data_IF_606821836836
#
_entry.id   IF_606821836836
#
_cell.length_a   1.000
_cell.length_b   1.000
_cell.length_c   1.000
_cell.angle_alpha   90.00
_cell.angle_beta   90.00
_cell.angle_gamma   90.00
#
_symmetry.space_group_name_H-M   'P 1'
#
loop_
_entity.id
_entity.type
_entity.pdbx_description
1 polymer ?
#
# COMPACT_ATOMS: atom_id res chain seq x y z
N UNK A 1 -29.66 11.99 1.31
CA UNK A 1 -28.61 12.15 0.91
C UNK A 1 -27.97 13.83 1.28
N UNK A 2 -28.88 14.36 1.93
CA UNK A 2 -28.29 16.00 2.40
C UNK A 2 -27.42 15.86 3.77
N UNK A 3 -28.30 15.15 4.31
CA UNK A 3 -28.14 14.59 5.73
C UNK A 3 -26.76 13.82 5.88
N UNK A 4 -26.36 12.84 4.90
CA UNK A 4 -25.56 12.28 5.12
C UNK A 4 -23.82 12.45 5.01
N UNK A 5 -23.84 13.59 3.80
CA UNK A 5 -22.82 14.46 3.45
C UNK A 5 -22.29 15.33 4.78
N UNK A 6 -23.20 16.38 5.56
CA UNK A 6 -23.21 16.85 6.31
C UNK A 6 -22.54 16.22 8.13
N UNK A 7 -23.43 14.33 7.75
CA UNK A 7 -22.76 13.99 8.95
C UNK A 7 -21.92 13.20 8.74
N UNK A 8 -21.10 13.33 7.32
CA UNK A 8 -19.57 12.63 7.21
C UNK A 8 -18.67 13.73 7.20
N UNK A 9 -19.40 15.01 6.87
CA UNK A 9 -18.27 16.21 6.81
C UNK A 9 -17.60 16.90 8.74
N UNK A 10 -18.86 16.69 9.17
CA UNK A 10 -18.62 16.70 10.52
C UNK A 10 -18.14 15.55 11.11
N UNK A 11 -17.81 14.70 11.08
CA UNK A 11 -17.27 13.54 11.32
C UNK A 11 -15.84 14.18 11.45
N UNK A 12 -15.41 14.19 9.77
CA UNK A 12 -13.78 14.51 8.89
C UNK A 12 -12.94 15.14 10.11
N UNK A 13 -14.31 16.44 10.34
CA UNK A 13 -13.80 18.08 10.97
C UNK A 13 -13.45 17.49 12.93
N UNK A 14 -14.09 16.83 13.03
CA UNK A 14 -13.62 16.28 14.54
C UNK A 14 -12.72 15.45 14.91
N UNK A 15 -12.23 14.49 13.32
CA UNK A 15 -11.15 13.57 13.31
C UNK A 15 -9.86 14.55 12.90
N UNK A 16 -10.08 15.68 13.06
CA UNK A 16 -9.03 16.39 12.71
C UNK A 16 -8.46 16.94 13.83
N UNK A 17 -9.32 17.57 14.60
CA UNK A 17 -9.57 17.83 16.35
C UNK A 17 -9.03 17.17 16.97
N UNK A 18 -9.67 15.98 17.28
CA UNK A 18 -9.41 14.68 18.47
C UNK A 18 -9.19 13.52 18.13
N UNK A 19 -8.36 13.21 16.55
CA UNK A 19 -8.08 11.83 16.33
C UNK A 19 -9.57 11.20 15.97
N UNK A 20 -9.27 10.33 15.06
CA UNK A 20 -10.28 8.94 14.11
C UNK A 20 -10.89 8.32 15.55
N UNK A 21 -10.17 7.78 16.40
CA UNK A 21 -10.67 7.03 17.43
C UNK A 21 -11.80 7.57 18.10
N UNK A 22 -11.75 8.57 18.65
CA UNK A 22 -12.71 9.65 19.44
C UNK A 22 -13.57 10.00 18.50
N UNK A 23 -13.77 10.70 17.32
CA UNK A 23 -14.59 11.02 16.07
C UNK A 23 -15.49 9.95 15.85
N UNK A 24 -14.80 8.68 15.78
CA UNK A 24 -15.38 7.39 15.23
C UNK A 24 -16.76 7.00 16.68
N UNK A 25 -16.74 7.85 17.53
CA UNK A 25 -17.33 7.05 18.98
C UNK A 25 -19.00 7.25 18.61
N UNK A 26 -19.43 8.66 18.42
CA UNK A 26 -20.79 9.14 17.67
C UNK A 26 -21.08 8.25 17.31
N UNK A 27 -20.99 7.93 16.01
CA UNK A 27 -20.83 7.29 14.86
C UNK A 27 -21.13 5.56 15.12
N UNK A 28 -20.42 4.48 16.19
CA UNK A 28 -20.75 3.72 16.62
C UNK A 28 -21.80 3.65 17.29
N UNK A 29 -22.13 4.84 18.07
CA UNK A 29 -23.09 4.45 19.31
C UNK A 29 -24.85 4.96 18.23
N UNK A 30 -24.27 5.75 17.49
CA UNK A 30 -25.64 5.82 16.34
C UNK A 30 -25.90 3.92 15.71
N UNK A 31 -24.66 3.56 14.71
CA UNK A 31 -25.30 2.34 14.12
C UNK A 31 -25.69 1.21 15.16
N UNK A 32 -24.85 1.26 16.82
CA UNK A 32 -25.27 -0.04 17.73
C UNK A 32 -27.10 0.43 18.11
N UNK A 33 -27.39 1.49 17.66
CA UNK A 33 -28.78 1.70 18.10
C UNK A 33 -29.70 1.47 16.77
N UNK A 34 -28.95 1.26 15.29
CA UNK A 34 -29.54 1.05 14.14
C UNK A 34 -28.35 0.35 13.38
N UNK A 35 -28.35 -1.02 13.53
CA UNK A 35 -27.09 -1.92 12.62
C UNK A 35 -27.36 -1.97 11.12
N UNK A 36 -28.55 -1.15 11.02
CA UNK A 36 -29.25 -1.81 9.54
C UNK A 36 -28.53 -0.18 8.77
N UNK A 37 -28.47 0.92 9.48
CA UNK A 37 -28.20 2.37 8.61
C UNK A 37 -26.67 2.31 8.14
N UNK A 38 -26.79 1.99 6.67
CA UNK A 38 -25.68 2.01 5.18
C UNK A 38 -25.18 3.73 5.77
N UNK A 39 -25.84 4.78 5.67
CA UNK A 39 -24.83 5.32 5.99
C UNK A 39 -24.02 5.74 7.28
N UNK A 40 -24.97 5.77 8.28
CA UNK A 40 -23.59 5.34 9.37
C UNK A 40 -22.72 4.59 9.06
N UNK A 41 -22.46 3.64 8.56
CA UNK A 41 -21.65 2.29 8.16
C UNK A 41 -20.47 2.82 7.05
N UNK A 42 -20.99 3.66 6.25
CA UNK A 42 -20.51 4.22 5.03
C UNK A 42 -19.17 5.23 5.92
N UNK A 43 -19.64 6.19 6.75
CA UNK A 43 -19.33 7.49 7.38
C UNK A 43 -18.26 6.55 8.04
N UNK A 44 -18.32 5.59 8.64
CA UNK A 44 -17.30 5.16 9.78
C UNK A 44 -16.27 4.27 9.11
N UNK A 45 -16.78 3.61 7.63
CA UNK A 45 -15.23 3.43 6.60
C UNK A 45 -14.43 4.19 6.17
N UNK A 46 -15.32 5.30 5.57
CA UNK A 46 -14.54 6.43 5.14
C UNK A 46 -14.12 7.22 5.94
N UNK A 47 -14.31 7.63 7.42
CA UNK A 47 -13.70 7.98 8.60
C UNK A 47 -12.16 7.16 8.87
N UNK A 48 -12.44 5.80 9.02
CA UNK A 48 -11.30 4.81 9.13
C UNK A 48 -9.93 5.00 8.02
N UNK A 49 -10.46 4.82 6.43
CA UNK A 49 -10.02 5.26 5.28
C UNK A 49 -9.11 6.15 5.62
N UNK A 50 -9.29 7.29 5.66
CA UNK A 50 -8.92 8.36 6.41
C UNK A 50 -8.05 8.46 7.12
N UNK A 51 -7.75 7.24 8.09
CA UNK A 51 -6.93 7.16 9.13
C UNK A 51 -5.93 5.98 8.51
N UNK A 52 -6.20 5.82 7.08
CA UNK A 52 -5.18 4.59 6.99
C UNK A 52 -5.49 3.31 8.42
N UNK A 53 -6.54 3.17 8.46
CA UNK A 53 -6.56 2.11 9.46
C UNK A 53 -8.07 0.75 8.78
N UNK A 54 -7.24 0.33 7.83
CA UNK A 54 -7.71 -0.76 6.57
C UNK A 54 -8.41 -1.88 7.53
N UNK A 55 -8.13 -1.98 9.13
CA UNK A 55 -8.76 -3.44 9.74
C UNK A 55 -10.27 -2.38 10.42
N UNK A 56 -10.53 -1.73 10.42
CA UNK A 56 -11.16 -0.86 11.18
C UNK A 56 -12.07 -0.41 10.25
N UNK A 57 -11.61 0.18 9.22
CA UNK A 57 -12.60 -0.15 7.97
C UNK A 57 -13.21 -1.06 7.32
N UNK A 58 -12.25 -2.47 7.27
CA UNK A 58 -12.96 -3.50 6.63
C UNK A 58 -13.88 -4.60 7.91
N UNK A 59 -13.78 -4.53 9.25
CA UNK A 59 -14.56 -3.88 9.90
C UNK A 59 -16.21 -3.94 9.58
N UNK A 60 -16.50 -2.44 9.27
CA UNK A 60 -17.34 -1.72 8.82
C UNK A 60 -17.69 -2.22 7.76
N UNK A 61 -17.14 -2.39 6.50
CA UNK A 61 -17.52 -2.53 5.19
C UNK A 61 -17.73 -4.21 4.86
N UNK A 62 -17.11 -5.12 5.68
CA UNK A 62 -17.44 -6.62 5.42
C UNK A 62 -18.45 -6.87 4.58
N UNK A 63 -19.97 -6.40 4.94
CA UNK A 63 -20.91 -6.77 3.94
C UNK A 63 -21.65 -5.92 3.07
N UNK A 64 -20.52 -5.07 3.04
CA UNK A 64 -21.18 -3.93 1.82
C UNK A 64 -20.67 -4.25 0.41
N UNK A 65 -22.12 -4.22 -1.17
CA UNK A 65 -21.50 -4.54 -1.39
C UNK A 65 -20.10 -4.01 -2.83
N UNK A 66 -19.45 -2.70 -2.59
CA UNK A 66 -17.95 -2.42 -2.87
C UNK A 66 -17.08 -2.36 -1.31
N UNK A 67 -17.19 -3.38 -0.74
CA UNK A 67 -16.13 -3.48 0.67
C UNK A 67 -14.53 -3.45 -0.37
N UNK A 68 -13.65 -2.83 -0.01
CA UNK A 68 -12.43 -2.98 -0.37
C UNK A 68 -11.91 -4.72 -0.06
N UNK A 69 -11.19 -5.38 -0.90
CA UNK A 69 -10.60 -6.39 -0.72
C UNK A 69 -9.86 -6.24 0.29
N UNK A 70 -9.02 -5.35 0.39
CA UNK A 70 -7.79 -5.40 1.07
C UNK A 70 -7.54 -4.87 2.28
N UNK A 71 -9.11 -4.25 2.32
CA UNK A 71 -9.60 -3.97 4.09
C UNK A 71 -10.55 -4.93 4.61
N UNK A 72 -11.00 -5.44 3.65
CA UNK A 72 -12.09 -7.04 4.33
C UNK A 72 -10.77 -7.97 4.67
N UNK A 73 -9.65 -8.08 4.10
CA UNK A 73 -8.35 -8.93 4.31
C UNK A 73 -7.88 -8.55 5.59
N UNK A 74 -7.67 -7.38 5.77
CA UNK A 74 -6.81 -6.58 7.08
C UNK A 74 -8.02 -7.03 8.18
N UNK A 75 -9.08 -6.78 8.34
CA UNK A 75 -10.01 -7.08 8.68
C UNK A 75 -9.68 -8.78 9.48
N UNK A 76 -10.30 -9.61 8.02
CA UNK A 76 -9.99 -11.18 8.77
C UNK A 76 -8.34 -11.73 8.97
N UNK A 77 -7.56 -11.13 8.46
CA UNK A 77 -6.41 -11.13 9.08
C UNK A 77 -6.43 -10.85 10.88
N UNK A 78 -6.69 -10.15 11.26
CA UNK A 78 -6.57 -9.76 12.98
C UNK A 78 -7.94 -10.45 13.25
N UNK A 79 -9.05 -10.95 12.80
CA UNK A 79 -10.35 -11.67 13.48
C UNK A 79 -9.62 -13.15 13.53
N UNK A 80 -8.79 -13.60 12.93
CA UNK A 80 -7.99 -14.70 12.93
C UNK A 80 -7.17 -14.56 13.64
N UNK A 81 -6.04 -13.69 13.73
CA UNK A 81 -5.50 -13.57 14.79
C UNK A 81 -5.90 -13.61 16.52
N UNK A 82 -6.88 -13.21 16.29
CA UNK A 82 -7.91 -13.13 17.68
C UNK A 82 -8.83 -14.01 17.89
N UNK A 83 -8.45 -15.52 17.48
CA UNK A 83 -9.22 -16.50 17.32
C UNK A 83 -10.71 -16.46 17.61
N UNK A 84 -11.10 -15.20 16.72
CA UNK A 84 -12.61 -14.48 16.42
C UNK A 84 -13.50 -15.91 16.02
N UNK A 85 -14.64 -16.10 15.99
CA UNK A 85 -15.69 -17.21 15.76
C UNK A 85 -16.50 -16.10 14.92
N UNK A 86 -17.29 -16.66 13.99
CA UNK A 86 -18.49 -15.83 13.20
C UNK A 86 -19.51 -14.84 14.11
N UNK A 87 -19.53 -15.41 15.17
CA UNK A 87 -20.39 -14.39 16.49
C UNK A 87 -20.05 -13.38 16.66
N UNK A 88 -18.60 -13.38 17.30
CA UNK A 88 -17.71 -12.38 17.09
C UNK A 88 -17.37 -11.12 16.28
N UNK A 89 -17.29 -11.53 15.05
CA UNK A 89 -16.76 -10.75 13.87
C UNK A 89 -18.13 -10.19 13.93
N UNK A 90 -19.39 -11.29 13.71
CA UNK A 90 -21.03 -10.54 13.87
C UNK A 90 -21.04 -9.11 14.88
N UNK A 91 -20.69 -9.65 16.21
CA UNK A 91 -21.22 -8.47 16.84
C UNK A 91 -19.40 -7.29 17.11
N UNK A 92 -18.71 -7.25 16.68
CA UNK A 92 -17.69 -6.38 16.75
C UNK A 92 -18.33 -5.57 15.39
N UNK A 93 -18.05 -6.23 14.00
CA UNK A 93 -19.00 -5.53 12.92
C UNK A 93 -20.37 -4.80 12.47
N UNK A 94 -20.99 -4.93 13.97
CA UNK A 94 -22.20 -4.48 14.93
C UNK A 94 -23.13 -4.90 13.61
N UNK A 95 -23.11 -6.30 13.12
CA UNK A 95 -24.10 -6.94 12.29
C UNK A 95 -25.33 -7.65 13.26
N UNK A 96 -26.47 -7.22 12.58
CA UNK A 96 -27.82 -8.25 13.25
C UNK A 96 -27.76 -9.41 12.28
N UNK A 97 -28.96 -10.23 12.71
CA UNK A 97 -28.58 -11.47 11.81
C UNK A 97 -29.40 -11.23 10.84
N UNK A 98 -29.81 -10.32 9.68
CA UNK A 98 -30.15 -10.11 8.73
C UNK A 98 -29.05 -9.52 7.62
N UNK A 99 -28.34 -9.72 8.15
CA UNK A 99 -26.76 -8.84 7.12
C UNK A 99 -26.35 -10.20 7.52
N UNK A 100 -26.45 -11.34 6.27
CA UNK A 100 -25.56 -12.13 6.53
C UNK A 100 -23.70 -11.85 5.96
N UNK A 101 -23.10 -12.62 6.71
CA UNK A 101 -21.74 -12.46 6.42
C UNK A 101 -21.16 -13.06 4.95
N UNK A 102 -20.38 -12.87 3.87
CA UNK A 102 -19.80 -13.20 2.59
C UNK A 102 -19.20 -14.70 3.01
N UNK A 103 -19.72 -15.87 1.81
CA UNK A 103 -19.37 -16.68 2.21
C UNK A 103 -18.12 -17.57 2.16
N UNK A 104 -17.39 -16.64 1.37
CA UNK A 104 -15.97 -16.49 1.52
C UNK A 104 -15.17 -16.44 2.84
N UNK A 105 -15.96 -15.32 2.91
CA UNK A 105 -15.70 -14.69 4.38
C UNK A 105 -15.55 -15.31 5.80
N UNK A 106 -16.12 -16.29 5.70
CA UNK A 106 -16.86 -16.91 6.66
C UNK A 106 -15.96 -18.57 6.76
N UNK A 107 -16.09 -18.81 5.19
CA UNK A 107 -15.05 -20.36 4.99
C UNK A 107 -13.93 -20.20 5.11
N UNK A 108 -13.54 -18.71 4.83
CA UNK A 108 -11.64 -18.64 5.46
C UNK A 108 -11.68 -18.18 6.83
N UNK A 109 -12.03 -17.22 7.19
CA UNK A 109 -12.40 -17.24 8.90
C UNK A 109 -12.36 -19.19 9.52
N UNK A 110 -13.34 -19.34 9.23
CA UNK A 110 -12.91 -21.41 9.86
C UNK A 110 -11.82 -21.80 9.13
N UNK A 111 -11.60 -21.87 8.27
CA UNK A 111 -10.54 -21.98 7.55
C UNK A 111 -9.14 -21.66 8.65
N UNK A 112 -8.99 -20.54 9.01
CA UNK A 112 -8.06 -20.37 9.77
C UNK A 112 -7.35 -19.15 8.70
N UNK A 113 -7.57 -18.97 7.31
CA UNK A 113 -6.84 -18.88 5.76
C UNK A 113 -7.18 -17.32 5.76
N UNK A 114 -5.98 -16.83 5.29
CA UNK A 114 -6.02 -15.43 4.56
C UNK A 114 -5.97 -15.49 3.11
N UNK A 115 -6.43 -15.20 2.30
CA UNK A 115 -6.59 -15.01 1.07
C UNK A 115 -5.56 -13.93 0.74
N UNK A 116 -4.15 -14.27 0.32
CA UNK A 116 -3.09 -12.93 -0.03
C UNK A 116 -4.03 -11.76 -1.28
N UNK A 117 -3.92 -10.63 -1.19
CA UNK A 117 -4.34 -10.21 -1.92
C UNK A 117 -3.40 -9.73 -3.20
N UNK A 118 -3.85 -9.30 -3.91
CA UNK A 118 -2.55 -9.25 -5.13
C UNK A 118 -1.95 -7.77 -4.82
N UNK A 119 -2.18 -7.04 -4.27
CA UNK A 119 -1.45 -5.82 -3.89
C UNK A 119 0.03 -6.30 -2.83
N UNK A 120 -0.69 -7.41 -1.68
CA UNK A 120 0.61 -8.17 -0.92
C UNK A 120 1.57 -8.83 -1.95
N UNK A 121 0.92 -9.57 -2.87
CA UNK A 121 1.81 -10.50 -3.62
C UNK A 121 3.04 -9.43 -3.94
N UNK A 122 2.71 -8.56 -4.88
CA UNK A 122 2.80 -7.30 -5.39
C UNK A 122 4.21 -6.58 -4.01
N UNK A 123 3.82 -6.29 -2.94
CA UNK A 123 4.62 -5.93 -2.26
C UNK A 123 5.50 -6.94 -1.49
N UNK A 124 5.64 -8.42 -1.25
CA UNK A 124 6.47 -9.39 -1.25
C UNK A 124 7.51 -9.35 -2.44
N UNK A 125 6.67 -9.87 -3.94
CA UNK A 125 7.85 -9.16 -4.99
C UNK A 125 8.77 -8.08 -5.21
N UNK A 126 8.18 -7.11 -4.28
CA UNK A 126 9.04 -5.63 -4.89
C UNK A 126 10.16 -5.81 -3.92
N UNK A 127 9.63 -5.75 -2.40
CA UNK A 127 10.45 -6.47 -1.45
C UNK A 127 11.55 -7.20 -1.51
N UNK A 128 11.57 -8.35 -2.34
CA UNK A 128 12.59 -9.66 -2.84
C UNK A 128 13.12 -8.74 -3.88
N UNK A 129 12.61 -8.17 -5.07
CA UNK A 129 13.36 -7.56 -6.05
C UNK A 129 14.27 -6.13 -5.82
N UNK A 130 14.10 -5.36 -4.82
CA UNK A 130 14.31 -4.56 -3.89
C UNK A 130 15.63 -5.34 -3.18
N UNK A 131 15.39 -6.62 -2.51
CA UNK A 131 16.75 -7.11 -1.77
C UNK A 131 17.96 -7.85 -2.81
N UNK A 132 17.40 -8.61 -3.61
CA UNK A 132 18.07 -8.86 -4.86
C UNK A 132 18.86 -7.60 -5.75
N UNK A 133 18.37 -6.69 -6.12
CA UNK A 133 18.82 -5.32 -6.28
C UNK A 133 19.95 -4.56 -5.26
N UNK A 134 19.77 -4.50 -3.97
CA UNK A 134 20.69 -3.82 -3.11
C UNK A 134 21.95 -5.10 -3.70
N UNK A 135 21.65 -6.15 -3.33
CA UNK A 135 22.87 -7.44 -3.52
C UNK A 135 23.96 -6.97 -4.93
N UNK A 136 23.31 -6.59 -5.92
CA UNK A 136 23.40 -6.66 -7.01
C UNK A 136 24.42 -4.90 -6.97
N UNK A 137 23.86 -4.15 -6.43
CA UNK A 137 24.53 -2.86 -6.13
C UNK A 137 26.05 -3.48 -5.18
N UNK A 138 26.06 -4.13 -4.36
CA UNK A 138 27.02 -4.87 -3.45
C UNK A 138 27.86 -4.95 -3.75
N UNK A 139 27.77 -6.28 -5.13
CA UNK A 139 28.57 -6.89 -5.74
C UNK A 139 29.59 -6.09 -6.83
N UNK A 140 28.63 -4.65 -7.35
CA UNK A 140 29.05 -4.13 -8.55
C UNK A 140 29.86 -3.23 -7.85
N UNK A 141 29.95 -2.58 -6.47
CA UNK A 141 30.52 -1.36 -5.69
C UNK A 141 31.84 -2.43 -5.69
N UNK A 142 31.63 -3.76 -5.06
CA UNK A 142 33.23 -4.76 -4.32
C UNK A 142 33.63 -4.80 -5.85
N UNK A 143 33.42 -5.18 -7.25
CA UNK A 143 33.71 -5.02 -8.48
C UNK A 143 34.63 -3.85 -8.71
N UNK A 144 33.97 -2.92 -8.83
CA UNK A 144 34.67 -1.85 -8.99
C UNK A 144 35.46 -1.29 -8.29
N UNK A 145 35.38 -1.55 -6.80
CA UNK A 145 36.50 -1.52 -6.10
C UNK A 145 37.58 -2.00 -6.26
N UNK A 146 37.68 -3.80 -6.61
CA UNK A 146 38.74 -4.65 -6.58
C UNK A 146 39.41 -4.28 -8.01
N UNK A 147 38.35 -3.78 -9.15
CA UNK A 147 39.40 -3.76 -10.34
C UNK A 147 40.35 -2.09 -10.41
N UNK A 148 39.86 -1.22 -9.73
CA UNK A 148 40.56 -0.12 -9.07
C UNK A 148 41.70 -0.33 -8.21
N UNK A 149 41.49 -1.50 -7.07
CA UNK A 149 43.13 -1.66 -6.70
C UNK A 149 43.66 -2.85 -7.30
N UNK A 150 43.12 -3.61 -8.48
CA UNK A 150 44.22 -4.66 -9.14
C UNK A 150 44.58 -3.29 -10.68
N UNK A 151 44.18 -1.44 -10.95
CA UNK A 151 44.86 -1.27 -11.71
C UNK A 151 44.67 -1.22 -13.08
N UNK A 152 43.26 -2.05 -13.28
CA UNK A 152 43.09 -2.11 -14.76
C UNK A 152 42.86 -0.64 -15.41
N UNK A 153 43.29 -0.33 -16.53
CA UNK A 153 43.24 0.63 -17.27
C UNK A 153 41.93 0.92 -17.83
N UNK A 154 41.20 -0.13 -17.60
CA UNK A 154 39.85 0.10 -18.13
C UNK A 154 39.08 0.46 -16.89
N UNK A 155 39.46 0.53 -15.93
CA UNK A 155 38.71 1.01 -14.23
C UNK A 155 37.86 2.18 -14.43
N UNK A 156 38.07 3.44 -15.29
CA UNK A 156 37.22 4.55 -15.14
C UNK A 156 36.34 4.36 -16.16
N UNK A 157 36.52 3.51 -17.22
CA UNK A 157 35.37 2.92 -18.23
C UNK A 157 34.33 2.28 -17.54
N UNK A 158 35.18 1.22 -16.98
CA UNK A 158 33.72 0.21 -16.37
C UNK A 158 33.02 1.00 -15.18
N UNK A 159 33.94 1.87 -14.24
CA UNK A 159 32.86 2.21 -13.18
C UNK A 159 31.75 3.38 -13.94
N UNK A 160 31.94 4.22 -14.95
CA UNK A 160 31.34 5.31 -15.39
C UNK A 160 30.50 4.45 -16.44
N UNK A 161 30.56 3.34 -17.08
CA UNK A 161 29.45 2.67 -17.59
C UNK A 161 28.54 1.52 -16.81
N UNK A 162 29.24 1.15 -15.30
CA UNK A 162 28.19 0.62 -14.80
C UNK A 162 27.30 1.33 -13.92
N UNK A 163 27.75 3.05 -13.46
CA UNK A 163 27.01 3.65 -13.29
C UNK A 163 25.82 4.21 -13.75
N UNK A 164 25.96 4.38 -15.49
CA UNK A 164 24.99 4.59 -15.80
C UNK A 164 23.84 3.49 -16.17
N UNK A 165 24.33 2.46 -16.58
CA UNK A 165 23.31 1.45 -16.59
C UNK A 165 22.73 0.72 -15.13
N UNK A 166 23.44 1.42 -14.01
CA UNK A 166 22.23 1.06 -12.90
C UNK A 166 21.58 2.79 -12.64
N UNK A 167 21.95 3.91 -13.29
CA UNK A 167 21.51 4.89 -13.12
C UNK A 167 19.85 4.48 -13.99
N UNK A 168 19.97 4.16 -15.21
CA UNK A 168 19.01 3.42 -15.86
C UNK A 168 17.71 2.15 -15.31
N UNK A 169 18.65 1.52 -14.66
CA UNK A 169 18.02 0.27 -14.04
C UNK A 169 17.05 0.62 -13.02
N UNK A 170 17.05 2.04 -12.11
CA UNK A 170 16.37 2.54 -11.15
C UNK A 170 15.53 3.28 -11.86
N UNK A 171 15.62 3.59 -12.82
CA UNK A 171 14.63 4.73 -13.56
C UNK A 171 13.45 3.54 -13.89
N UNK A 172 13.87 2.72 -14.33
CA UNK A 172 12.54 1.52 -14.79
C UNK A 172 11.94 1.25 -13.65
N UNK A 173 12.48 0.65 -12.79
CA UNK A 173 12.25 0.22 -11.60
C UNK A 173 11.12 1.07 -10.49
N UNK A 174 11.75 2.32 -10.92
CA UNK A 174 10.81 3.79 -9.77
C UNK A 174 9.57 3.78 -10.79
N UNK A 175 9.58 3.92 -12.07
CA UNK A 175 8.23 4.06 -12.95
C UNK A 175 7.08 2.66 -12.72
N UNK A 176 7.74 1.58 -12.64
CA UNK A 176 7.14 0.50 -12.38
C UNK A 176 6.79 0.69 -10.93
N UNK A 177 7.50 1.21 -10.01
CA UNK A 177 6.32 1.65 -8.55
C UNK A 177 5.64 2.98 -8.29
N UNK A 178 5.71 3.72 -9.59
CA UNK A 178 5.09 4.95 -9.50
C UNK A 178 4.06 4.50 -10.16
N UNK A 179 3.51 3.66 -10.80
CA UNK A 179 2.39 3.42 -11.73
C UNK A 179 1.70 1.85 -10.83
N UNK A 180 2.39 1.25 -10.00
CA UNK A 180 1.63 0.35 -9.17
C UNK A 180 1.18 1.23 -7.82
N UNK A 181 2.02 2.02 -7.30
CA UNK A 181 0.94 3.31 -6.35
C UNK A 181 0.56 4.31 -6.93
N UNK A 182 0.06 4.38 -7.71
CA UNK A 182 -0.87 5.70 -8.87
C UNK A 182 -2.47 4.32 -8.73
N UNK A 183 -2.03 3.02 -9.18
CA UNK A 183 -2.95 1.91 -9.01
C UNK A 183 -4.30 1.99 -7.98
N UNK A 184 -3.04 2.02 -7.12
CA UNK A 184 -3.58 1.73 -5.27
C UNK A 184 -3.86 3.19 -4.78
N UNK A 185 -4.62 4.24 -5.53
CA UNK A 185 -4.51 5.66 -5.26
C UNK A 185 -3.91 5.93 -4.18
N UNK A 186 -2.32 6.15 -4.33
CA UNK A 186 -1.53 6.57 -3.17
C UNK A 186 -0.93 7.62 -3.97
N UNK A 187 -1.83 8.97 -4.38
CA UNK A 187 -1.25 9.77 -5.32
C UNK A 187 0.19 10.58 -4.89
N UNK A 188 0.51 10.84 -3.59
CA UNK A 188 1.27 11.48 -3.44
C UNK A 188 2.63 10.15 -3.05
N UNK A 189 2.84 9.11 -3.30
CA UNK A 189 3.97 7.67 -3.31
C UNK A 189 3.70 8.30 -4.73
N UNK A 190 3.22 7.57 -5.61
CA UNK A 190 3.50 8.18 -7.05
C UNK A 190 3.96 8.75 -7.56
N UNK A 191 3.82 10.12 -7.36
CA UNK A 191 4.27 11.16 -7.69
C UNK A 191 5.96 11.51 -7.55
N UNK A 192 5.91 11.24 -5.96
CA UNK A 192 7.39 11.13 -5.67
C UNK A 192 8.27 10.50 -6.37
N UNK A 193 7.76 9.15 -6.93
CA UNK A 193 8.74 7.71 -7.31
C UNK A 193 8.71 8.05 -8.93
N UNK A 194 7.92 8.52 -9.36
CA UNK A 194 7.59 9.14 -11.43
C UNK A 194 8.76 10.41 -10.95
N UNK A 195 8.95 11.60 -10.22
CA UNK A 195 10.14 12.53 -10.54
C UNK A 195 11.46 11.90 -10.40
N UNK A 196 11.47 10.76 -9.08
CA UNK A 196 13.20 10.26 -9.08
C UNK A 196 13.37 9.05 -10.49
N UNK A 197 12.22 9.08 -11.04
CA UNK A 197 12.21 7.81 -12.16
C UNK A 197 12.88 8.60 -13.33
N UNK A 198 12.42 10.08 -13.66
CA UNK A 198 12.57 10.42 -14.51
C UNK A 198 13.99 11.61 -14.38
N UNK A 199 14.22 11.74 -13.16
CA UNK A 199 16.25 12.58 -12.85
C UNK A 199 16.71 11.17 -13.39
N UNK A 200 16.82 10.06 -12.94
CA UNK A 200 17.76 8.63 -12.77
C UNK A 200 17.43 8.58 -14.25
N UNK A 201 16.44 8.33 -15.12
CA UNK A 201 16.47 8.44 -16.61
C UNK A 201 17.49 9.34 -17.03
N UNK A 202 17.18 10.57 -16.83
CA UNK A 202 17.98 11.36 -17.36
C UNK A 202 19.30 11.58 -17.10
N UNK A 203 19.74 11.52 -16.16
CA UNK A 203 20.97 10.90 -15.72
C UNK A 203 21.80 9.81 -16.56
N UNK A 204 21.09 8.55 -16.46
CA UNK A 204 21.71 7.64 -17.04
C UNK A 204 21.76 7.33 -18.46
N UNK A 205 20.81 8.12 -19.30
CA UNK A 205 20.73 8.25 -20.50
C UNK A 205 21.88 9.09 -20.74
N UNK A 206 22.03 10.72 -20.76
CA UNK A 206 23.15 11.89 -20.63
C UNK A 206 24.14 11.29 -20.68
N UNK A 207 24.68 10.51 -19.30
CA UNK A 207 25.87 9.70 -19.27
C UNK A 207 26.10 8.99 -20.54
N UNK A 208 25.16 8.32 -20.72
CA UNK A 208 25.63 7.05 -21.47
C UNK A 208 25.91 7.60 -23.45
N UNK A 209 24.94 9.07 -23.39
CA UNK A 209 25.14 9.81 -24.37
C UNK A 209 26.38 10.25 -24.29
N UNK A 210 27.24 10.65 -23.64
CA UNK A 210 28.12 11.47 -23.57
C UNK A 210 29.85 10.31 -23.79
N UNK A 211 29.73 9.33 -23.08
CA UNK A 211 30.48 7.97 -23.07
C UNK A 211 31.15 7.73 -24.80
N UNK A 212 29.90 7.80 -25.68
CA UNK A 212 29.83 7.26 -27.11
C UNK A 212 30.25 8.36 -28.17
N UNK A 213 29.79 9.99 -27.33
CA UNK A 213 30.24 10.77 -28.26
C UNK A 213 31.82 11.40 -28.23
N UNK A 214 32.54 10.91 -26.84
CA UNK A 214 34.07 11.26 -27.10
C UNK A 214 34.27 12.18 -26.10
N UNK A 215 33.14 12.73 -24.86
CA UNK A 215 33.12 13.91 -24.04
C UNK A 215 34.52 13.66 -23.26
N UNK A 216 35.30 13.06 -22.98
CA UNK A 216 36.31 12.84 -22.13
C UNK A 216 37.67 13.08 -22.56
#
# INVERSE_FOLDING_TARGET
>A
METTDAAMADAHERAATVGIRRAARPLRSALERDPKDVDLRAALVSLYRAGGALEQAGRYSVVAPDADPDEVSAYLRWAIAQGADEARVRHLSLLDDSQPLPEDFVADLAAGRVRRTPAEAWDELGGTAMFVFAALIVITLVATFAVVIFWAPAAPFIAHFGSRLFALAWAVAFACFAVADALRHRGKGAAWKGVVSVVLFVFGAAGLVSLFTGGF
#
